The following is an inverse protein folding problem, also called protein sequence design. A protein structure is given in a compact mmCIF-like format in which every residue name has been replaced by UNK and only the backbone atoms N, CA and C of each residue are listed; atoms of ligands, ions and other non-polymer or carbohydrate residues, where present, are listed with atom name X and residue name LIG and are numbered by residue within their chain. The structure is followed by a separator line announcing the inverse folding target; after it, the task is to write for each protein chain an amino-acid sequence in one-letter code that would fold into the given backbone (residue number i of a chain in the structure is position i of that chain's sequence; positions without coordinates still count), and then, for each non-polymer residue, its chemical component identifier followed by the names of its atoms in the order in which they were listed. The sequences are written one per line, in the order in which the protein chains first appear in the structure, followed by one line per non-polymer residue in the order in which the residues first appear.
data_IF_964266628038
#
_entry.id   IF_964266628038
#
_cell.length_a   1.000
_cell.length_b   1.000
_cell.length_c   1.000
_cell.angle_alpha   90.00
_cell.angle_beta   90.00
_cell.angle_gamma   90.00
#
_symmetry.space_group_name_H-M   'P 1'
#
loop_
_entity.id
_entity.type
_entity.pdbx_description
1 polymer ?
#
# COMPACT_ATOMS: atom_id res chain seq x y z
N UNK A 1 -32.22 -6.80 -9.52
CA UNK A 1 -32.19 -5.32 -10.13
C UNK A 1 -31.26 -5.46 -11.17
N UNK A 2 -31.66 -5.87 -12.66
CA UNK A 2 -30.33 -5.41 -13.63
C UNK A 2 -30.58 -4.89 -13.50
N UNK A 3 -29.15 -3.68 -13.80
CA UNK A 3 -29.04 -2.29 -14.43
C UNK A 3 -28.63 -2.06 -15.77
N UNK A 4 -29.64 -1.67 -16.36
CA UNK A 4 -29.50 -1.63 -17.33
C UNK A 4 -28.46 -0.58 -18.13
N UNK A 5 -27.14 -0.79 -19.38
CA UNK A 5 -26.48 -0.43 -19.53
C UNK A 5 -27.18 1.22 -19.55
N UNK A 6 -26.62 2.21 -19.31
CA UNK A 6 -27.16 3.84 -19.63
C UNK A 6 -26.04 4.32 -20.92
N UNK A 7 -26.79 4.16 -22.00
CA UNK A 7 -26.37 5.01 -23.43
C UNK A 7 -26.17 6.57 -23.25
N UNK A 8 -25.00 7.29 -23.11
CA UNK A 8 -25.21 8.82 -23.59
C UNK A 8 -24.50 9.28 -23.87
N UNK A 9 -24.72 10.11 -24.68
CA UNK A 9 -23.98 11.14 -25.72
C UNK A 9 -23.14 11.73 -25.31
N UNK A 10 -22.12 12.22 -25.82
CA UNK A 10 -20.82 12.93 -25.18
C UNK A 10 -19.77 13.07 -26.52
N UNK A 11 -19.00 14.25 -26.10
CA UNK A 11 -17.89 15.05 -27.25
C UNK A 11 -16.38 13.49 -26.37
N UNK A 12 -15.89 13.34 -27.41
CA UNK A 12 -14.44 12.93 -27.42
C UNK A 12 -13.30 14.06 -26.95
N UNK A 13 -12.17 13.83 -26.01
CA UNK A 13 -11.26 15.02 -26.47
C UNK A 13 -9.80 14.25 -26.19
N UNK A 14 -8.90 14.11 -27.17
CA UNK A 14 -7.79 13.76 -27.00
C UNK A 14 -6.64 14.64 -26.91
N UNK A 15 -5.62 14.09 -26.29
CA UNK A 15 -4.43 15.14 -25.76
C UNK A 15 -3.40 14.55 -25.35
N UNK A 16 -2.34 14.76 -26.12
CA UNK A 16 -0.62 14.08 -26.21
C UNK A 16 -0.29 14.55 -25.05
N UNK A 17 0.43 13.84 -24.28
CA UNK A 17 0.87 14.07 -22.85
C UNK A 17 2.42 14.35 -23.06
N UNK A 18 3.12 15.10 -22.56
CA UNK A 18 4.83 15.52 -22.30
C UNK A 18 4.96 14.17 -22.53
N UNK A 19 5.49 12.39 -22.34
CA UNK A 19 5.82 11.71 -22.73
C UNK A 19 5.30 10.94 -24.45
N UNK A 20 4.51 11.63 -24.54
CA UNK A 20 4.22 10.99 -26.36
C UNK A 20 3.54 10.49 -26.82
N UNK A 21 2.39 9.81 -25.29
CA UNK A 21 1.12 8.97 -25.46
C UNK A 21 -0.06 9.81 -25.68
N UNK A 22 -0.92 9.49 -26.58
CA UNK A 22 -2.22 9.63 -26.46
C UNK A 22 -3.18 9.61 -25.21
N UNK A 23 -3.93 10.39 -24.54
CA UNK A 23 -5.23 10.25 -23.42
C UNK A 23 -6.18 10.64 -24.16
N UNK A 24 -7.31 10.38 -23.94
CA UNK A 24 -8.85 10.06 -24.18
C UNK A 24 -9.85 11.18 -22.85
N UNK A 25 -10.86 11.42 -23.22
CA UNK A 25 -11.34 12.21 -22.46
C UNK A 25 -12.92 12.40 -22.80
N UNK A 26 -13.54 11.81 -22.72
CA UNK A 26 -14.97 11.79 -22.39
C UNK A 26 -15.71 13.15 -22.04
N UNK A 27 -16.25 14.50 -22.70
CA UNK A 27 -17.08 15.29 -22.02
C UNK A 27 -18.53 14.97 -22.46
N UNK A 28 -19.48 15.03 -20.94
CA UNK A 28 -20.54 15.26 -21.01
C UNK A 28 -20.89 16.52 -20.78
N UNK A 29 -21.38 17.09 -21.66
CA UNK A 29 -22.14 18.75 -21.13
C UNK A 29 -20.82 19.64 -20.07
N UNK A 30 -21.38 19.94 -18.58
CA UNK A 30 -20.52 19.91 -18.14
C UNK A 30 -19.59 19.18 -16.66
N UNK A 31 -19.31 17.67 -17.53
CA UNK A 31 -18.84 16.55 -16.61
C UNK A 31 -18.19 15.81 -17.44
N UNK A 32 -16.87 15.70 -17.30
CA UNK A 32 -15.40 15.05 -17.88
C UNK A 32 -14.97 14.03 -17.43
N UNK A 33 -14.94 12.51 -18.19
CA UNK A 33 -14.29 11.46 -17.60
C UNK A 33 -13.61 11.04 -18.27
N UNK A 34 -11.85 10.71 -17.76
CA UNK A 34 -11.09 9.97 -18.21
C UNK A 34 -11.70 8.65 -18.77
N UNK A 35 -10.84 8.38 -20.23
CA UNK A 35 -11.25 7.21 -21.08
C UNK A 35 -10.31 6.09 -19.77
N UNK A 36 -10.90 5.14 -19.58
CA UNK A 36 -10.36 3.64 -19.06
C UNK A 36 -9.06 3.11 -19.66
N UNK A 37 -8.11 2.86 -18.95
CA UNK A 37 -6.66 2.57 -19.86
C UNK A 37 -6.53 1.39 -20.62
N UNK A 38 -7.75 0.36 -21.06
CA UNK A 38 -7.54 -0.39 -22.16
C UNK A 38 -7.69 0.02 -23.29
N UNK A 39 -8.55 1.43 -23.18
CA UNK A 39 -8.57 2.10 -24.80
C UNK A 39 -6.86 2.66 -25.02
N UNK A 40 -6.67 2.16 -26.21
CA UNK A 40 -5.41 2.63 -26.94
C UNK A 40 -5.66 3.40 -28.38
N UNK A 41 -5.58 4.73 -27.84
CA UNK A 41 -5.02 6.19 -28.72
C UNK A 41 -3.78 6.01 -29.56
N UNK A 42 -3.77 5.69 -30.81
CA UNK A 42 -2.71 6.01 -31.62
C UNK A 42 -1.79 7.31 -31.98
N UNK A 43 -3.47 8.07 -32.23
CA UNK A 43 -3.94 9.65 -32.77
C UNK A 43 -4.73 10.54 -32.52
N UNK A 44 -5.06 11.61 -33.16
CA UNK A 44 -5.40 12.90 -32.42
C UNK A 44 -7.21 12.28 -33.95
N UNK A 45 -7.43 11.52 -34.59
CA UNK A 45 -8.36 11.09 -35.40
C UNK A 45 -9.53 11.37 -35.40
N UNK A 46 -9.57 10.87 -33.61
CA UNK A 46 -11.65 11.43 -33.52
C UNK A 46 -11.48 12.58 -32.06
N UNK A 47 -10.49 13.17 -32.55
CA UNK A 47 -10.52 14.18 -31.01
C UNK A 47 -11.65 15.56 -31.47
N UNK A 48 -12.29 15.55 -30.27
CA UNK A 48 -13.40 16.19 -30.14
C UNK A 48 -14.75 15.65 -31.35
N UNK A 49 -14.77 14.31 -31.49
CA UNK A 49 -16.12 13.99 -32.27
C UNK A 49 -16.51 13.60 -31.19
N UNK A 50 -18.05 13.40 -31.96
CA UNK A 50 -19.18 12.76 -30.67
C UNK A 50 -18.91 11.38 -30.72
N UNK A 51 -19.19 10.85 -29.99
CA UNK A 51 -19.10 9.49 -29.49
C UNK A 51 -20.76 9.26 -28.36
N UNK A 52 -20.92 7.46 -28.43
CA UNK A 52 -21.64 7.44 -27.65
C UNK A 52 -21.52 6.37 -26.58
N UNK A 53 -21.47 6.65 -25.40
CA UNK A 53 -20.52 5.88 -24.24
C UNK A 53 -22.08 4.85 -23.26
N UNK A 54 -21.56 3.84 -23.82
CA UNK A 54 -22.16 2.80 -22.51
C UNK A 54 -21.06 2.96 -21.20
N UNK A 55 -22.69 3.07 -20.16
CA UNK A 55 -21.73 2.81 -18.57
C UNK A 55 -22.30 2.06 -18.35
N UNK A 56 -22.14 1.19 -17.00
CA UNK A 56 -22.34 0.35 -16.22
C UNK A 56 -21.60 0.62 -14.85
N UNK A 57 -22.89 1.03 -13.53
CA UNK A 57 -22.09 1.34 -12.41
C UNK A 57 -21.48 2.01 -12.52
N UNK A 58 -21.56 3.47 -12.96
CA UNK A 58 -21.01 4.87 -13.52
C UNK A 58 -19.47 4.96 -13.94
N UNK A 59 -19.33 3.24 -14.36
CA UNK A 59 -17.85 3.37 -15.45
C UNK A 59 -18.07 3.34 -16.83
N UNK A 60 -17.44 3.56 -17.40
CA UNK A 60 -17.12 3.93 -19.14
C UNK A 60 -16.70 1.98 -19.48
N UNK A 61 -17.71 1.60 -20.31
CA UNK A 61 -17.54 -0.18 -20.30
C UNK A 61 -17.37 0.23 -21.89
N UNK A 62 -17.84 0.85 -22.91
CA UNK A 62 -17.86 0.83 -24.11
C UNK A 62 -18.36 2.35 -24.43
N UNK A 63 -17.20 2.85 -25.72
CA UNK A 63 -17.29 4.22 -26.46
C UNK A 63 -17.00 4.21 -27.95
N UNK A 64 -18.05 4.66 -28.42
CA UNK A 64 -18.49 4.84 -29.79
C UNK A 64 -18.55 5.68 -30.68
N UNK A 65 -17.34 5.89 -31.90
CA UNK A 65 -17.39 6.73 -32.48
C UNK A 65 -17.88 6.99 -33.86
N UNK A 66 -18.35 7.72 -34.40
CA UNK A 66 -18.84 7.45 -36.14
C UNK A 66 -19.14 6.00 -36.46
N UNK A 67 -20.36 5.17 -34.89
CA UNK A 67 -20.33 3.96 -35.69
C UNK A 67 -19.41 2.85 -35.25
N UNK A 68 -18.15 2.94 -35.10
CA UNK A 68 -17.02 2.16 -34.49
C UNK A 68 -16.29 2.23 -32.89
N UNK A 69 -16.30 1.08 -32.46
CA UNK A 69 -15.89 0.95 -31.36
C UNK A 69 -14.32 1.47 -30.96
N UNK A 70 -13.96 2.32 -30.15
CA UNK A 70 -12.47 3.01 -29.95
C UNK A 70 -11.41 1.63 -29.50
N UNK A 71 -10.47 1.61 -30.65
CA UNK A 71 -9.72 0.23 -30.17
C UNK A 71 -9.18 0.29 -28.42
N UNK A 72 -8.97 -0.94 -28.27
CA UNK A 72 -8.91 -1.36 -27.07
C UNK A 72 -7.84 -2.49 -27.05
N UNK A 73 -6.59 -2.52 -26.21
CA UNK A 73 -5.97 -3.63 -26.39
C UNK A 73 -6.98 -4.74 -25.99
N UNK A 74 -6.24 -5.54 -26.77
CA UNK A 74 -6.87 -7.26 -26.83
C UNK A 74 -6.47 -7.96 -25.77
N UNK A 75 -7.59 -8.14 -24.91
CA UNK A 75 -7.29 -9.41 -24.00
C UNK A 75 -7.28 -10.88 -24.39
N UNK A 76 -6.40 -11.05 -24.03
CA UNK A 76 -6.03 -12.30 -24.75
C UNK A 76 -7.24 -13.48 -24.28
N UNK A 77 -7.90 -14.19 -24.53
CA UNK A 77 -8.39 -15.49 -24.33
C UNK A 77 -7.60 -16.58 -23.80
N UNK A 78 -7.99 -16.98 -22.87
CA UNK A 78 -7.83 -18.49 -22.08
C UNK A 78 -6.55 -18.95 -23.03
N UNK A 79 -5.62 -19.65 -22.65
CA UNK A 79 -5.29 -20.51 -23.75
C UNK A 79 -5.27 -21.70 -23.19
N UNK A 80 -6.14 -22.94 -23.55
CA UNK A 80 -6.11 -24.40 -23.61
C UNK A 80 -5.62 -25.19 -24.31
N UNK A 81 -4.98 -26.24 -24.23
CA UNK A 81 -3.85 -26.61 -24.69
C UNK A 81 -4.41 -27.62 -25.75
N UNK A 82 -4.31 -26.88 -27.40
CA UNK A 82 -4.74 -27.87 -28.69
C UNK A 82 -3.16 -27.70 -29.01
N UNK A 83 -2.90 -29.10 -29.46
CA UNK A 83 -1.66 -29.68 -30.23
C UNK A 83 -2.08 -29.60 -31.08
N UNK A 84 -1.25 -29.04 -32.16
CA UNK A 84 -1.34 -29.06 -33.61
C UNK A 84 0.27 -29.50 -33.86
N UNK A 85 0.81 -30.72 -34.97
CA UNK A 85 1.30 -30.51 -35.51
C UNK A 85 1.90 -30.29 -37.08
N UNK A 86 2.72 -29.94 -37.65
CA UNK A 86 3.86 -29.82 -38.57
C UNK A 86 4.65 -28.30 -38.98
N UNK A 87 5.86 -28.63 -39.49
CA UNK A 87 6.60 -29.43 -40.79
C UNK A 87 6.90 -28.70 -41.92
N UNK A 88 8.65 -28.62 -41.88
CA UNK A 88 9.01 -28.09 -42.84
C UNK A 88 9.15 -26.43 -42.56
N UNK A 89 10.51 -25.65 -42.45
CA UNK A 89 11.48 -26.64 -43.31
C UNK A 89 12.09 -25.15 -43.75
N UNK A 90 12.91 -24.41 -43.67
CA UNK A 90 14.33 -23.63 -44.17
C UNK A 90 15.10 -23.09 -43.70
N UNK A 91 16.29 -23.54 -43.72
CA UNK A 91 17.94 -23.05 -43.71
C UNK A 91 18.43 -21.68 -43.97
N UNK A 92 19.24 -20.34 -43.31
CA UNK A 92 20.56 -19.90 -43.78
C UNK A 92 21.69 -20.28 -42.56
N UNK A 93 22.41 -21.31 -43.42
CA UNK A 93 23.61 -20.96 -42.91
C UNK A 93 24.62 -20.17 -42.83
N UNK A 94 25.67 -19.72 -41.90
CA UNK A 94 26.53 -18.87 -41.75
C UNK A 94 27.41 -19.83 -40.61
N UNK A 95 28.51 -20.12 -41.24
CA UNK A 95 29.70 -21.02 -40.30
C UNK A 95 30.10 -20.15 -39.52
N UNK A 96 30.66 -20.02 -38.46
CA UNK A 96 31.14 -20.67 -36.96
C UNK A 96 32.29 -19.27 -37.32
N UNK A 97 32.42 -17.96 -36.16
CA UNK A 97 33.67 -17.97 -35.86
C UNK A 97 33.94 -18.07 -34.47
N UNK A 98 34.64 -18.97 -34.02
CA UNK A 98 35.09 -19.65 -32.41
C UNK A 98 35.62 -18.38 -31.73
N UNK A 99 34.57 -18.12 -30.72
CA UNK A 99 34.69 -17.54 -29.61
C UNK A 99 33.95 -17.60 -27.89
N UNK A 100 34.64 -18.38 -27.31
CA UNK A 100 34.11 -18.95 -25.90
C UNK A 100 33.44 -17.92 -25.16
N UNK A 101 32.03 -17.84 -25.23
CA UNK A 101 31.85 -17.36 -24.15
C UNK A 101 30.70 -17.77 -23.07
N UNK A 102 31.27 -17.42 -22.16
CA UNK A 102 31.03 -18.38 -20.70
C UNK A 102 29.41 -17.80 -21.02
N UNK A 103 28.31 -18.62 -20.82
CA UNK A 103 27.06 -18.43 -20.58
C UNK A 103 27.01 -18.59 -18.98
N UNK A 104 26.66 -17.01 -18.39
CA UNK A 104 26.19 -17.59 -17.03
C UNK A 104 25.27 -17.59 -16.60
N UNK A 105 24.66 -18.67 -16.91
CA UNK A 105 23.77 -19.48 -15.63
C UNK A 105 23.74 -19.73 -14.45
N UNK A 106 23.02 -19.42 -13.69
CA UNK A 106 23.13 -19.81 -12.58
C UNK A 106 22.21 -19.02 -11.66
N UNK A 107 21.05 -18.99 -11.28
CA UNK A 107 20.35 -19.03 -10.25
C UNK A 107 20.63 -20.44 -9.21
N UNK A 108 21.70 -20.13 -7.94
CA UNK A 108 21.95 -21.32 -7.28
C UNK A 108 20.76 -21.64 -6.60
N UNK A 109 20.66 -23.51 -6.89
CA UNK A 109 19.53 -24.12 -6.11
C UNK A 109 20.35 -24.47 -5.27
N UNK A 110 20.03 -24.76 -4.02
CA UNK A 110 20.58 -26.25 -2.97
C UNK A 110 21.36 -25.85 -1.69
N UNK A 111 19.80 -26.44 -0.31
CA UNK A 111 20.72 -26.40 0.81
C UNK A 111 19.65 -26.13 1.73
N UNK A 112 19.20 -27.48 2.43
CA UNK A 112 18.18 -28.30 3.12
C UNK A 112 17.40 -27.42 4.09
N UNK A 113 16.19 -26.84 3.61
CA UNK A 113 15.22 -27.01 4.82
C UNK A 113 13.81 -27.78 3.96
N UNK A 114 13.68 -28.81 5.09
CA UNK A 114 12.19 -29.98 4.50
C UNK A 114 11.52 -29.68 3.43
N UNK A 115 11.97 -31.30 2.62
CA UNK A 115 12.02 -31.11 1.09
C UNK A 115 10.79 -30.48 0.33
N UNK A 116 9.55 -29.53 0.61
CA UNK A 116 9.02 -28.80 -0.09
C UNK A 116 9.55 -27.12 -0.10
N UNK A 117 9.88 -26.77 0.75
CA UNK A 117 10.60 -25.38 0.85
C UNK A 117 11.89 -25.23 0.26
N UNK A 118 12.23 -23.96 -0.63
CA UNK A 118 13.60 -23.39 -1.25
C UNK A 118 13.08 -21.98 -0.94
N UNK A 119 14.76 -21.35 -1.22
CA UNK A 119 14.82 -20.08 -1.23
C UNK A 119 15.24 -19.51 -2.57
N UNK A 120 15.46 -18.48 -2.90
CA UNK A 120 15.57 -18.16 -4.50
C UNK A 120 16.39 -17.08 -4.00
N UNK A 121 18.27 -16.92 -4.36
CA UNK A 121 19.58 -15.99 -4.07
C UNK A 121 20.35 -16.15 -5.14
N UNK A 122 20.89 -14.54 -5.76
CA UNK A 122 21.93 -15.19 -6.55
C UNK A 122 22.87 -16.27 -5.82
N UNK A 123 23.76 -16.13 -6.76
CA UNK A 123 24.56 -17.39 -6.63
C UNK A 123 25.88 -16.99 -5.44
N UNK A 124 26.11 -15.56 -5.54
CA UNK A 124 27.56 -15.35 -4.90
C UNK A 124 26.59 -14.77 -3.29
N UNK A 125 25.14 -14.52 -3.23
CA UNK A 125 24.99 -14.16 -1.95
C UNK A 125 24.71 -15.37 -1.31
N UNK A 126 23.91 -16.50 -1.81
CA UNK A 126 23.91 -17.73 -1.63
C UNK A 126 25.55 -17.94 -0.46
N UNK A 127 26.31 -17.80 -1.85
CA UNK A 127 27.91 -18.50 -1.10
C UNK A 127 28.13 -18.07 0.33
N UNK A 128 27.72 -16.88 0.27
CA UNK A 128 28.06 -15.62 1.23
C UNK A 128 27.19 -15.21 2.44
N UNK A 129 25.87 -16.26 2.71
CA UNK A 129 24.60 -15.47 3.12
C UNK A 129 25.32 -16.46 4.43
N UNK A 130 24.86 -15.81 5.59
CA UNK A 130 25.52 -16.38 7.05
C UNK A 130 24.31 -17.07 7.58
N UNK A 131 24.95 -17.87 8.48
CA UNK A 131 23.69 -18.97 8.85
C UNK A 131 22.63 -18.47 9.48
N UNK A 132 22.48 -17.54 10.42
CA UNK A 132 21.49 -16.39 11.10
C UNK A 132 21.75 -15.15 10.38
N UNK A 133 20.34 -14.68 10.15
CA UNK A 133 20.18 -13.47 9.65
C UNK A 133 19.88 -12.62 10.64
N UNK A 134 20.03 -11.84 11.40
CA UNK A 134 19.79 -11.01 12.60
C UNK A 134 18.31 -9.97 12.27
N UNK A 135 18.87 -9.61 11.01
CA UNK A 135 17.83 -8.77 10.31
C UNK A 135 16.50 -8.92 9.91
N UNK A 136 15.53 -8.80 11.23
CA UNK A 136 14.22 -9.43 10.55
C UNK A 136 13.44 -9.16 9.09
N UNK A 137 13.44 -7.89 8.71
CA UNK A 137 13.33 -7.23 7.61
C UNK A 137 13.90 -7.86 6.28
N UNK A 138 15.41 -7.90 6.35
CA UNK A 138 15.98 -8.50 5.44
C UNK A 138 15.70 -10.35 5.55
N UNK A 139 15.99 -10.64 6.08
CA UNK A 139 15.60 -12.11 6.22
C UNK A 139 13.82 -12.02 5.65
N UNK A 140 13.06 -11.26 6.39
CA UNK A 140 11.46 -11.00 5.63
C UNK A 140 11.20 -11.16 4.08
N UNK A 141 11.80 -10.24 3.80
CA UNK A 141 11.75 -9.44 2.31
C UNK A 141 13.45 -10.01 1.26
N UNK A 142 14.45 -10.57 1.60
CA UNK A 142 15.18 -11.02 0.64
C UNK A 142 15.47 -12.43 0.72
N UNK A 143 15.27 -13.24 2.07
CA UNK A 143 15.56 -14.62 2.02
C UNK A 143 14.10 -15.41 1.80
N UNK A 144 13.39 -14.67 0.62
CA UNK A 144 11.67 -15.29 1.05
C UNK A 144 11.87 -16.88 0.66
N UNK A 145 10.97 -17.57 1.69
CA UNK A 145 10.72 -19.08 1.36
C UNK A 145 9.67 -18.81 0.34
N UNK A 146 10.07 -20.00 -0.64
CA UNK A 146 9.24 -20.50 -1.38
C UNK A 146 8.68 -21.68 -1.75
N UNK A 147 7.62 -22.36 -1.46
CA UNK A 147 7.16 -23.54 -0.97
C UNK A 147 6.09 -23.75 -2.10
N UNK A 148 6.79 -25.51 -2.52
CA UNK A 148 6.31 -25.80 -3.92
C UNK A 148 4.64 -26.36 -3.61
N UNK A 149 4.13 -26.72 -4.83
CA UNK A 149 2.87 -27.83 -5.07
C UNK A 149 3.35 -28.89 -5.15
N UNK A 150 2.35 -30.03 -4.29
CA UNK A 150 3.14 -31.17 -4.23
C UNK A 150 2.71 -31.76 -5.85
N UNK A 151 1.84 -31.36 -6.47
CA UNK A 151 1.29 -32.12 -7.31
C UNK A 151 2.46 -31.23 -8.39
N UNK A 152 3.04 -30.41 -8.65
CA UNK A 152 3.71 -29.75 -9.82
C UNK A 152 5.20 -29.28 -9.10
N UNK A 153 6.32 -29.17 -9.42
CA UNK A 153 7.10 -28.71 -8.75
C UNK A 153 7.47 -27.63 -9.26
N UNK A 154 7.31 -27.17 -10.54
CA UNK A 154 7.73 -25.82 -11.07
C UNK A 154 6.67 -24.98 -10.68
N UNK A 155 5.11 -25.14 -10.21
CA UNK A 155 4.56 -23.90 -9.44
C UNK A 155 4.78 -24.01 -8.23
N UNK A 156 4.04 -22.89 -6.97
CA UNK A 156 4.43 -22.37 -6.06
C UNK A 156 4.13 -21.14 -5.42
N UNK A 157 4.50 -21.08 -4.47
CA UNK A 157 3.95 -19.39 -4.14
C UNK A 157 4.90 -19.49 -2.54
N UNK A 158 4.99 -17.60 -2.58
CA UNK A 158 6.29 -17.38 -1.12
C UNK A 158 5.30 -17.57 -0.18
N UNK A 159 5.69 -18.17 1.18
CA UNK A 159 5.17 -17.95 2.14
C UNK A 159 6.07 -17.85 3.65
N UNK A 160 5.69 -16.87 4.74
CA UNK A 160 6.00 -17.10 5.71
C UNK A 160 5.57 -17.94 6.96
N UNK A 161 4.28 -18.64 6.47
CA UNK A 161 3.48 -18.93 7.70
C UNK A 161 3.37 -20.61 6.91
N UNK A 162 3.44 -21.84 7.94
CA UNK A 162 2.72 -23.29 7.89
C UNK A 162 2.04 -23.57 8.40
N UNK A 163 0.79 -23.91 7.97
CA UNK A 163 -0.54 -24.46 8.45
C UNK A 163 -0.54 -25.98 8.21
N UNK A 164 -0.90 -26.95 8.58
CA UNK A 164 -1.43 -28.03 8.59
C UNK A 164 -1.24 -29.12 9.72
N UNK A 165 -1.19 -30.21 9.23
CA UNK A 165 -0.76 -31.27 9.81
C UNK A 165 0.48 -31.91 9.99
N UNK A 166 1.22 -30.93 9.38
CA UNK A 166 2.93 -30.98 9.16
C UNK A 166 3.37 -30.04 9.84
N UNK A 167 3.20 -29.09 11.05
CA UNK A 167 3.36 -28.02 11.65
C UNK A 167 2.09 -26.84 11.45
N UNK A 168 2.37 -26.19 12.70
CA UNK A 168 1.80 -24.85 12.65
C UNK A 168 2.71 -23.63 12.71
N UNK A 169 2.76 -22.80 12.73
CA UNK A 169 3.84 -21.33 12.85
C UNK A 169 4.30 -20.56 11.60
N UNK A 170 5.12 -19.60 12.23
CA UNK A 170 6.05 -19.06 11.41
C UNK A 170 7.07 -19.62 11.10
N UNK A 171 7.48 -19.64 9.91
CA UNK A 171 8.68 -20.10 8.93
C UNK A 171 9.76 -19.00 9.09
N UNK A 172 9.47 -17.40 9.43
CA UNK A 172 10.06 -16.45 9.50
C UNK A 172 10.28 -16.10 10.98
N UNK A 173 10.74 -16.29 11.90
CA UNK A 173 10.54 -15.99 13.16
C UNK A 173 11.01 -14.46 13.15
N UNK A 174 10.62 -13.56 14.09
CA UNK A 174 11.08 -12.19 13.84
C UNK A 174 11.78 -12.17 15.23
N UNK A 175 13.16 -12.16 15.00
CA UNK A 175 14.12 -11.86 16.45
C UNK A 175 14.66 -10.74 16.16
N UNK A 176 14.76 -10.31 17.42
CA UNK A 176 15.28 -8.63 17.97
C UNK A 176 16.32 -8.82 18.94
N UNK A 177 17.00 -9.67 19.26
CA UNK A 177 17.78 -10.02 20.22
C UNK A 177 19.05 -9.28 20.10
N UNK A 178 19.62 -9.16 19.19
CA UNK A 178 20.64 -8.22 18.38
C UNK A 178 20.41 -6.53 18.88
N UNK A 179 18.95 -5.96 18.94
CA UNK A 179 18.78 -4.72 18.94
C UNK A 179 18.47 -4.57 20.33
N UNK A 180 19.75 -3.34 20.66
CA UNK A 180 19.62 -2.27 21.80
C UNK A 180 18.28 -1.09 21.56
N UNK A 181 16.88 -1.46 22.60
CA UNK A 181 15.84 -0.79 21.98
C UNK A 181 16.30 0.40 22.86
N UNK A 182 16.82 0.13 24.45
CA UNK A 182 16.94 1.10 25.23
C UNK A 182 18.19 2.37 24.41
N UNK A 183 19.22 1.93 23.97
CA UNK A 183 19.66 2.80 23.22
C UNK A 183 19.43 3.46 22.49
N UNK A 184 18.76 2.80 21.42
CA UNK A 184 17.88 3.58 20.42
C UNK A 184 16.89 4.52 20.75
N UNK A 185 15.85 4.46 21.65
CA UNK A 185 15.41 4.98 22.11
C UNK A 185 15.92 6.44 23.07
N UNK A 186 16.76 6.18 23.56
CA UNK A 186 17.79 7.11 24.54
C UNK A 186 18.04 7.92 23.24
N UNK A 187 19.13 7.66 22.62
CA UNK A 187 19.47 8.37 21.22
C UNK A 187 18.62 9.08 20.88
N UNK A 188 17.26 8.66 20.30
CA UNK A 188 16.50 9.44 19.51
C UNK A 188 15.68 10.29 20.27
N UNK A 189 15.78 9.90 21.84
CA UNK A 189 15.34 11.03 22.83
C UNK A 189 16.01 12.60 22.82
N UNK A 190 17.11 12.01 23.10
CA UNK A 190 18.50 13.41 23.08
C UNK A 190 18.37 14.18 21.59
N UNK A 191 18.30 13.18 20.78
CA UNK A 191 18.63 14.19 19.27
C UNK A 191 17.37 14.84 19.22
N UNK A 192 15.70 14.69 19.80
CA UNK A 192 14.77 15.37 19.32
C UNK A 192 14.91 16.24 20.39
N UNK A 193 15.50 16.46 21.59
CA UNK A 193 15.38 16.85 22.60
C UNK A 193 16.49 18.32 22.08
N UNK A 194 17.66 17.92 21.29
CA UNK A 194 18.21 18.64 20.63
C UNK A 194 18.06 19.35 19.33
N UNK A 195 16.87 19.25 18.96
CA UNK A 195 16.04 19.57 17.48
C UNK A 195 15.94 21.46 18.25
N UNK A 196 15.54 21.97 19.31
CA UNK A 196 15.33 23.25 19.63
C UNK A 196 13.81 23.15 19.78
N UNK A 197 12.73 22.12 19.46
CA UNK A 197 11.78 21.87 19.37
C UNK A 197 11.02 21.72 20.80
N UNK A 198 9.76 22.13 20.95
CA UNK A 198 8.76 21.86 22.58
C UNK A 198 8.34 20.57 21.88
N UNK A 199 8.63 19.35 22.99
CA UNK A 199 8.40 17.60 22.10
C UNK A 199 7.54 17.24 23.36
N UNK A 200 6.60 16.80 22.84
CA UNK A 200 5.69 16.12 23.57
C UNK A 200 5.80 14.12 23.30
N UNK A 201 6.66 13.33 24.39
CA UNK A 201 6.24 12.12 24.11
C UNK A 201 5.04 11.61 24.58
N UNK A 202 4.87 10.33 24.05
CA UNK A 202 3.22 9.39 24.28
C UNK A 202 4.25 7.99 24.67
N UNK A 203 3.77 7.12 25.45
CA UNK A 203 3.69 5.91 25.13
C UNK A 203 2.31 4.83 25.65
N UNK A 204 2.03 4.17 24.33
CA UNK A 204 0.79 3.81 24.41
C UNK A 204 0.84 2.13 23.72
N UNK A 205 -0.02 1.52 23.88
CA UNK A 205 0.43 -0.21 24.10
C UNK A 205 -1.19 -0.35 23.25
N UNK A 206 -1.04 -1.57 21.67
CA UNK A 206 -1.84 -1.85 21.22
C UNK A 206 -3.16 -2.75 21.91
N UNK A 207 -4.34 -2.20 21.72
CA UNK A 207 -5.35 -2.74 22.19
C UNK A 207 -5.56 -4.41 22.27
N UNK A 208 -5.21 -4.52 21.12
CA UNK A 208 -5.07 -6.34 20.37
C UNK A 208 -3.89 -6.18 19.27
N UNK A 209 -4.18 -5.96 18.31
CA UNK A 209 -2.69 -6.45 17.02
C UNK A 209 -3.43 -5.23 16.24
N UNK A 210 -1.90 -4.58 15.75
CA UNK A 210 -2.07 -4.01 14.38
C UNK A 210 -1.19 -3.97 13.47
N UNK A 211 -1.60 -3.43 12.51
CA UNK A 211 -0.94 -3.83 11.26
C UNK A 211 -0.74 -2.50 10.10
N UNK A 212 0.25 -2.14 10.04
CA UNK A 212 0.87 -0.90 9.16
C UNK A 212 1.50 -1.29 8.02
N UNK A 213 1.23 -0.82 7.23
CA UNK A 213 2.04 -1.18 5.41
C UNK A 213 1.06 -2.34 4.82
N UNK A 214 0.00 -3.10 5.24
CA UNK A 214 -0.57 -3.83 4.72
C UNK A 214 -0.18 -4.36 3.51
N UNK A 215 -0.63 -3.44 2.52
CA UNK A 215 -1.46 -3.02 0.97
C UNK A 215 0.68 -2.50 0.85
N UNK A 216 1.84 -2.59 1.29
CA UNK A 216 2.26 -2.22 0.11
C UNK A 216 3.21 -3.61 -0.27
N UNK A 217 3.75 -3.43 -1.63
CA UNK A 217 4.27 -4.45 -2.84
C UNK A 217 5.46 -5.54 -1.93
N UNK A 218 4.98 -6.98 -1.82
CA UNK A 218 5.17 -8.27 -0.98
C UNK A 218 5.35 -9.31 -2.00
N UNK A 219 6.34 -9.93 -2.13
CA UNK A 219 5.89 -11.47 -2.22
C UNK A 219 4.88 -12.57 -1.78
N UNK A 220 4.75 -12.04 -0.45
CA UNK A 220 3.21 -12.53 -0.05
C UNK A 220 2.17 -12.08 0.05
N UNK A 221 2.25 -11.04 -1.16
CA UNK A 221 1.14 -10.33 -0.98
C UNK A 221 0.51 -9.81 -0.12
N UNK A 222 0.83 -9.85 1.07
CA UNK A 222 0.94 -9.02 2.56
C UNK A 222 2.08 -8.09 2.81
N UNK A 223 2.45 -7.19 3.60
CA UNK A 223 3.47 -6.54 4.34
C UNK A 223 3.49 -6.23 5.42
N UNK A 224 4.27 -5.77 6.10
CA UNK A 224 4.37 -5.25 7.15
C UNK A 224 5.58 -4.23 7.29
N UNK A 225 5.61 -2.84 7.35
CA UNK A 225 6.31 -1.73 7.49
C UNK A 225 7.16 -2.06 8.22
N UNK A 226 8.50 -1.86 8.02
CA UNK A 226 9.89 -2.53 8.89
C UNK A 226 10.73 -1.17 9.05
N UNK A 227 11.33 -1.13 9.82
CA UNK A 227 12.69 0.18 9.83
C UNK A 227 13.56 -0.31 9.16
N UNK A 228 14.15 0.36 7.90
CA UNK A 228 14.94 0.06 6.96
C UNK A 228 16.31 -0.30 7.21
N UNK A 229 17.03 0.07 8.18
CA UNK A 229 17.78 0.33 9.03
C UNK A 229 17.97 -1.31 10.09
N UNK A 230 16.65 -1.60 10.80
CA UNK A 230 16.81 -2.20 11.74
C UNK A 230 15.65 -3.72 11.70
N UNK A 231 15.70 -3.13 10.99
CA UNK A 231 14.29 -4.64 10.73
C UNK A 231 13.05 -4.64 11.54
N UNK A 232 12.77 -3.86 12.33
CA UNK A 232 11.80 -4.03 13.28
C UNK A 232 10.61 -2.90 12.84
N UNK A 233 9.03 -3.60 13.11
CA UNK A 233 8.08 -2.86 12.73
C UNK A 233 8.25 -1.58 13.89
N UNK A 234 7.75 -0.46 13.20
CA UNK A 234 7.53 0.91 13.37
C UNK A 234 6.38 1.39 12.28
N UNK A 235 5.28 2.79 12.91
CA UNK A 235 4.70 3.24 12.17
C UNK A 235 5.31 4.93 11.74
N UNK A 236 5.28 5.22 10.14
CA UNK A 236 5.69 6.06 9.77
C UNK A 236 4.99 7.08 10.51
N UNK A 237 5.47 8.57 10.80
CA UNK A 237 5.55 9.64 10.86
C UNK A 237 3.70 10.72 9.79
N UNK A 238 4.18 9.71 8.86
CA UNK A 238 2.97 10.18 8.00
C UNK A 238 1.41 9.60 8.36
N UNK A 239 1.71 8.66 8.67
CA UNK A 239 0.45 7.90 9.04
C UNK A 239 -0.18 8.37 10.28
N UNK A 240 0.61 8.78 11.19
CA UNK A 240 -0.01 9.15 12.36
C UNK A 240 -0.08 10.73 12.08
N UNK A 241 0.16 11.43 11.02
CA UNK A 241 -0.22 12.96 10.94
C UNK A 241 -1.37 12.78 10.00
N UNK A 242 -1.83 11.19 8.95
CA UNK A 242 -2.78 11.13 8.29
C UNK A 242 -4.26 11.04 9.39
N UNK A 243 -3.65 9.94 10.12
CA UNK A 243 -4.65 9.21 11.26
C UNK A 243 -4.91 10.66 11.95
N UNK A 244 -4.41 11.53 12.49
CA UNK A 244 -5.00 12.59 13.35
C UNK A 244 -5.70 13.74 12.72
N UNK A 245 -5.38 14.17 11.59
CA UNK A 245 -6.02 14.97 10.47
C UNK A 245 -7.33 14.46 9.71
N UNK A 246 -7.83 12.96 9.70
CA UNK A 246 -8.66 12.34 9.45
C UNK A 246 -9.56 12.59 10.32
N UNK A 247 -9.52 12.37 11.67
CA UNK A 247 -9.85 12.13 13.06
C UNK A 247 -10.66 13.56 13.15
N UNK A 248 -9.73 14.89 13.25
CA UNK A 248 -10.33 16.11 13.56
C UNK A 248 -11.64 16.42 12.08
N UNK A 249 -11.12 15.88 11.18
CA UNK A 249 -12.08 16.28 9.76
C UNK A 249 -13.54 15.39 10.35
N UNK A 250 -14.08 14.16 10.48
CA UNK A 250 -14.42 13.64 10.72
C UNK A 250 -15.57 14.27 11.95
N UNK A 251 -14.87 14.53 13.03
CA UNK A 251 -14.89 15.16 13.90
C UNK A 251 -15.56 16.33 14.54
N UNK A 252 -14.68 17.09 14.07
CA UNK A 252 -14.84 18.62 14.36
C UNK A 252 -16.12 18.90 13.26
N UNK A 253 -15.56 18.74 11.52
CA UNK A 253 -15.54 19.13 10.37
C UNK A 253 -16.87 18.37 9.46
N UNK A 254 -17.52 17.55 10.33
CA UNK A 254 -18.48 16.61 9.82
C UNK A 254 -18.00 15.49 8.19
N UNK A 255 -16.83 15.35 8.21
CA UNK A 255 -16.01 14.79 7.07
C UNK A 255 -15.80 15.82 6.04
N UNK A 256 -16.12 17.28 6.38
CA UNK A 256 -15.75 17.65 5.16
C UNK A 256 -14.63 18.32 5.43
N UNK A 257 -13.53 18.11 3.88
CA UNK A 257 -12.18 18.61 4.20
C UNK A 257 -12.03 20.03 3.83
N UNK A 258 -13.09 20.51 3.06
CA UNK A 258 -13.15 21.89 2.39
C UNK A 258 -13.41 22.72 3.60
N UNK A 259 -14.71 22.26 4.17
CA UNK A 259 -14.84 23.17 5.57
C UNK A 259 -13.44 22.96 6.94
N UNK A 260 -12.56 21.77 7.18
CA UNK A 260 -11.51 21.77 8.03
C UNK A 260 -10.59 23.20 7.30
N UNK A 261 -10.58 23.12 5.71
CA UNK A 261 -9.59 24.01 5.30
C UNK A 261 -9.92 25.14 5.49
N UNK A 262 -10.92 25.72 6.22
CA UNK A 262 -11.61 27.06 6.27
C UNK A 262 -11.16 27.40 7.50
N UNK A 263 -11.04 26.35 8.59
CA UNK A 263 -10.32 26.58 9.68
C UNK A 263 -8.89 27.23 9.49
N UNK A 264 -8.84 28.12 10.33
CA UNK A 264 -7.31 28.62 10.82
C UNK A 264 -6.08 27.27 11.50
N UNK A 265 -6.66 27.17 12.62
CA UNK A 265 -6.13 26.07 13.49
C UNK A 265 -5.55 25.03 12.76
N UNK A 266 -6.61 24.31 12.19
CA UNK A 266 -6.37 23.27 11.63
C UNK A 266 -5.49 23.43 10.58
N UNK A 267 -5.31 24.50 9.52
CA UNK A 267 -4.87 24.39 8.26
C UNK A 267 -3.35 24.70 8.75
N UNK A 268 -3.10 25.44 10.23
CA UNK A 268 -2.08 25.69 10.96
C UNK A 268 -1.30 24.17 11.14
N UNK A 269 -2.13 23.68 12.16
CA UNK A 269 -1.54 22.34 12.65
C UNK A 269 -1.23 21.33 11.27
N UNK A 270 -1.50 21.35 10.26
CA UNK A 270 -1.23 20.25 8.91
C UNK A 270 -0.38 20.76 7.57
N UNK A 271 -0.89 22.59 8.03
CA UNK A 271 -0.48 23.35 6.59
C UNK A 271 -1.40 22.95 5.57
N UNK A 272 -1.13 23.54 4.47
CA UNK A 272 -1.87 23.46 2.99
C UNK A 272 -0.83 23.84 1.54
N UNK A 273 -1.82 23.42 0.69
CA UNK A 273 -1.17 24.17 -0.55
C UNK A 273 -1.88 24.60 -1.75
N UNK A 274 -1.64 25.45 -2.25
CA UNK A 274 -2.95 25.81 -2.97
C UNK A 274 -4.37 26.39 -2.58
N UNK A 275 -3.88 26.63 -1.42
CA UNK A 275 -5.22 27.37 -0.86
C UNK A 275 -5.39 29.21 -0.72
N UNK A 276 -6.26 29.20 -1.16
CA UNK A 276 -6.66 30.85 -1.67
C UNK A 276 -6.74 31.51 -0.26
N UNK A 277 -6.25 31.81 0.52
CA UNK A 277 -6.54 33.28 1.50
C UNK A 277 -7.47 34.20 1.04
N UNK A 278 -7.79 34.95 1.54
CA UNK A 278 -8.75 36.68 1.93
C UNK A 278 -8.14 36.99 0.57
N UNK A 279 -6.85 37.23 0.23
CA UNK A 279 -6.11 37.88 -0.63
C UNK A 279 -6.94 37.47 -2.25
N UNK A 280 -6.81 36.30 -2.17
CA UNK A 280 -7.42 35.33 -3.58
C UNK A 280 -6.42 34.89 -4.36
N UNK A 281 -4.76 34.89 -3.70
CA UNK A 281 -3.86 34.70 -4.39
C UNK A 281 -3.66 33.19 -3.44
N UNK A 282 -3.40 32.01 -4.15
CA UNK A 282 -3.41 30.65 -4.10
C UNK A 282 -1.70 30.48 -3.09
N UNK A 283 -1.56 30.20 -1.93
CA UNK A 283 -0.44 29.99 -1.22
C UNK A 283 -0.23 28.72 -0.76
N UNK A 284 1.09 28.28 -0.15
CA UNK A 284 1.20 26.87 0.16
C UNK A 284 2.13 27.58 1.92
N UNK A 285 1.56 26.55 2.87
CA UNK A 285 2.64 26.60 4.44
C UNK A 285 2.49 25.12 4.73
N UNK A 286 4.02 25.07 5.48
CA UNK A 286 3.84 24.32 6.31
C UNK A 286 3.39 23.96 7.11
N UNK A 287 2.86 22.36 7.83
CA UNK A 287 2.36 22.60 9.07
C UNK A 287 3.30 22.92 10.35
N UNK A 288 2.78 23.35 11.14
CA UNK A 288 3.97 23.68 12.73
C UNK A 288 3.91 22.50 13.13
N UNK A 289 3.02 21.16 13.00
CA UNK A 289 3.51 20.23 14.22
C UNK A 289 4.04 19.59 13.47
N UNK A 290 5.18 18.93 13.80
CA UNK A 290 5.93 17.65 13.54
C UNK A 290 5.84 16.20 14.33
N UNK A 291 5.16 15.45 13.12
CA UNK A 291 4.97 13.99 13.91
C UNK A 291 6.03 13.38 13.05
N UNK A 292 6.53 12.77 14.38
CA UNK A 292 7.55 11.46 14.31
C UNK A 292 7.07 10.24 13.96
N UNK A 293 8.31 9.70 13.64
CA UNK A 293 7.55 8.08 13.19
C UNK A 293 7.58 7.34 14.63
N UNK A 294 6.62 6.72 15.24
CA UNK A 294 6.27 6.00 16.62
C UNK A 294 7.55 4.36 16.63
N UNK A 295 8.13 4.28 17.00
CA UNK A 295 8.90 2.96 17.62
C UNK A 295 8.90 2.43 18.67
N UNK A 296 8.89 1.12 18.45
CA UNK A 296 8.49 0.71 20.00
C UNK A 296 10.07 0.88 20.80
N UNK A 297 9.32 0.24 22.39
CA UNK A 297 9.84 0.51 23.54
C UNK A 297 10.77 -0.86 23.28
N UNK A 298 10.09 -1.41 23.40
CA UNK A 298 11.06 -2.90 23.94
C UNK A 298 10.89 -3.76 22.24
N UNK A 299 11.70 -4.92 22.36
CA UNK A 299 11.53 -5.65 21.14
C UNK A 299 10.08 -6.10 20.54
N UNK A 300 9.80 -5.86 19.76
CA UNK A 300 8.24 -6.15 19.14
C UNK A 300 7.74 -7.84 19.23
N UNK A 301 6.79 -7.76 19.54
CA UNK A 301 6.25 -9.05 19.39
C UNK A 301 5.57 -9.11 17.96
N UNK A 302 5.56 -9.98 16.88
CA UNK A 302 5.03 -10.21 15.65
C UNK A 302 4.88 -10.89 15.72
N UNK A 303 3.03 -11.46 15.19
CA UNK A 303 2.40 -12.64 14.97
C UNK A 303 1.90 -12.74 13.48
N UNK A 304 1.81 -13.71 13.53
CA UNK A 304 0.92 -14.23 12.33
C UNK A 304 -0.32 -13.91 12.41
N UNK A 305 -1.18 -13.78 11.39
CA UNK A 305 -2.88 -13.54 11.66
C UNK A 305 -3.23 -14.12 10.52
N UNK A 306 -4.79 -14.32 10.10
CA UNK A 306 -5.34 -15.35 8.93
C UNK A 306 -6.91 -14.31 8.62
N UNK A 307 -6.63 -14.36 7.53
CA UNK A 307 -8.08 -13.69 6.81
C UNK A 307 -8.49 -15.01 5.64
N UNK A 308 -10.07 -15.13 5.41
CA UNK A 308 -10.06 -16.35 4.91
C UNK A 308 -11.35 -15.62 4.21
N UNK A 309 -10.80 -14.88 2.90
CA UNK A 309 -11.70 -14.51 2.26
C UNK A 309 -13.14 -15.42 1.38
N UNK A 310 -14.12 -15.77 1.85
CA UNK A 310 -15.02 -16.37 0.94
C UNK A 310 -15.54 -16.40 -0.28
N UNK A 311 -16.47 -15.10 -0.26
CA UNK A 311 -16.92 -14.71 -1.93
C UNK A 311 -15.60 -13.89 -2.62
N UNK A 312 -14.67 -14.64 -2.74
CA UNK A 312 -13.41 -13.54 -3.26
C UNK A 312 -13.79 -13.78 -5.00
N UNK A 313 -14.61 -15.73 -5.48
CA UNK A 313 -14.92 -14.93 -6.76
C UNK A 313 -16.06 -14.73 -6.93
N UNK A 314 -16.99 -14.46 -6.54
CA UNK A 314 -17.97 -12.96 -6.61
C UNK A 314 -17.28 -11.73 -6.79
N UNK A 315 -16.81 -11.55 -5.77
CA UNK A 315 -15.98 -9.62 -5.78
C UNK A 315 -14.89 -9.44 -7.13
N UNK A 316 -14.02 -10.58 -7.91
CA UNK A 316 -13.24 -10.81 -8.85
C UNK A 316 -14.04 -10.92 -10.26
N UNK A 317 -15.11 -11.28 -9.80
CA UNK A 317 -16.13 -11.74 -11.06
C UNK A 317 -16.86 -10.09 -11.97
N UNK A 318 -15.91 -9.83 -13.01
CA UNK A 318 -15.99 -8.63 -13.89
C UNK A 318 -17.05 -8.78 -14.50
N UNK A 319 -17.25 -9.90 -14.53
CA UNK A 319 -18.90 -10.19 -15.64
C UNK A 319 -20.22 -10.16 -14.87
N UNK A 320 -20.15 -10.64 -13.65
CA UNK A 320 -21.48 -10.55 -12.83
C UNK A 320 -21.96 -11.92 -13.17
N UNK A 321 -21.86 -12.97 -13.27
CA UNK A 321 -21.84 -14.48 -13.46
C UNK A 321 -21.99 -14.65 -12.16
N UNK A 322 -21.01 -14.93 -11.56
CA UNK A 322 -20.66 -15.73 -10.20
C UNK A 322 -21.35 -14.98 -9.31
N UNK A 323 -22.88 -15.19 -8.86
CA UNK A 323 -23.43 -14.59 -8.07
C UNK A 323 -22.64 -15.12 -6.24
N UNK A 324 -22.78 -14.29 -4.97
CA UNK A 324 -22.55 -14.25 -4.14
C UNK A 324 -23.21 -15.71 -3.36
N UNK A 325 -22.88 -16.76 -3.55
CA UNK A 325 -23.04 -17.72 -2.50
C UNK A 325 -21.86 -18.42 -1.59
N UNK A 326 -22.64 -19.32 -0.60
CA UNK A 326 -22.12 -20.47 0.25
C UNK A 326 -20.90 -21.65 -0.19
N UNK A 327 -21.42 -21.40 -1.18
CA UNK A 327 -20.60 -22.94 -1.77
C UNK A 327 -19.08 -22.59 -2.16
N UNK A 328 -18.73 -20.90 -2.05
CA UNK A 328 -17.20 -20.90 -1.96
C UNK A 328 -16.40 -21.69 -0.71
N UNK A 329 -15.17 -22.11 -1.58
CA UNK A 329 -14.21 -22.69 -0.48
C UNK A 329 -13.44 -21.00 0.54
N UNK A 330 -12.94 -20.94 1.61
CA UNK A 330 -12.65 -19.86 2.11
C UNK A 330 -11.05 -20.00 1.73
N UNK A 331 -10.01 -19.11 1.09
CA UNK A 331 -8.64 -19.13 0.89
C UNK A 331 -7.78 -17.85 1.99
N UNK A 332 -7.20 -19.27 2.69
CA UNK A 332 -6.33 -18.22 3.54
C UNK A 332 -5.23 -17.73 3.18
N UNK A 333 -5.61 -16.49 3.79
CA UNK A 333 -4.51 -15.63 3.18
C UNK A 333 -3.66 -14.96 5.13
N UNK A 334 -2.45 -15.48 5.14
CA UNK A 334 -1.32 -15.09 6.22
C UNK A 334 -0.88 -13.77 6.02
N UNK A 335 -0.90 -13.27 7.69
CA UNK A 335 -0.41 -11.51 6.76
C UNK A 335 0.60 -11.21 8.58
N UNK A 336 1.27 -10.55 8.70
CA UNK A 336 2.07 -10.01 9.27
C UNK A 336 0.96 -9.25 10.75
N UNK A 337 1.39 -9.16 12.07
CA UNK A 337 0.64 -8.06 12.61
C UNK A 337 2.17 -8.16 13.97
N UNK A 338 1.46 -7.01 14.72
CA UNK A 338 2.05 -6.80 15.67
C UNK A 338 1.22 -6.49 17.02
N UNK A 339 1.67 -7.17 18.29
CA UNK A 339 0.88 -7.08 19.13
C UNK A 339 1.38 -6.98 20.59
N UNK A 340 1.19 -6.56 21.70
CA UNK A 340 1.39 -6.49 23.26
C UNK A 340 2.84 -5.61 22.56
N UNK A 341 3.15 -4.43 22.06
CA UNK A 341 4.53 -3.74 22.48
C UNK A 341 3.82 -2.44 22.25
N UNK A 342 4.89 -2.18 23.73
CA UNK A 342 4.73 -0.58 23.81
C UNK A 342 5.12 0.29 22.39
N UNK A 343 4.63 1.55 22.03
CA UNK A 343 5.24 2.36 21.17
C UNK A 343 5.38 3.82 21.32
N UNK A 344 6.96 4.03 21.48
CA UNK A 344 6.94 5.70 21.39
C UNK A 344 6.66 6.57 20.40
N UNK A 345 5.42 7.34 20.57
CA UNK A 345 5.25 8.56 19.69
C UNK A 345 6.04 10.43 20.37
N UNK A 346 5.92 10.74 19.32
CA UNK A 346 6.85 11.90 19.51
C UNK A 346 6.35 13.19 18.35
N UNK A 347 5.57 14.58 19.13
CA UNK A 347 5.16 15.67 18.17
C UNK A 347 5.97 16.24 18.91
N UNK A 348 6.47 17.35 17.78
CA UNK A 348 6.97 18.93 18.20
C UNK A 348 6.68 20.00 17.62
N UNK A 349 6.80 20.75 18.21
CA UNK A 349 6.94 22.26 17.57
C UNK A 349 7.85 23.14 17.72
N UNK A 350 7.93 24.39 16.73
CA UNK A 350 9.00 25.47 17.22
C UNK A 350 8.65 26.10 18.66
N UNK A 351 9.08 26.87 19.89
CA UNK A 351 8.63 27.02 20.90
C UNK A 351 7.77 28.07 20.56
N UNK A 352 8.80 29.29 19.53
CA UNK A 352 7.91 30.54 19.38
C UNK A 352 7.10 30.43 18.42
N UNK A 353 6.51 29.49 17.91
CA UNK A 353 5.41 28.97 17.29
C UNK A 353 3.80 28.15 17.55
N UNK A 354 4.32 28.03 18.98
CA UNK A 354 3.55 27.00 19.87
C UNK A 354 2.82 28.52 20.96
N UNK A 355 1.24 29.13 20.03
CA UNK A 355 1.13 29.85 20.44
C UNK A 355 -0.29 29.30 20.66
N UNK A 356 -1.62 29.94 21.60
CA UNK A 356 -2.82 29.72 21.80
C UNK A 356 -3.47 29.83 20.06
N UNK A 357 -4.39 28.43 20.18
CA UNK A 357 -5.35 28.89 18.78
C UNK A 357 -5.80 29.91 18.90
N UNK A 358 -6.51 30.95 18.25
CA UNK A 358 -6.72 31.44 18.62
C UNK A 358 -8.28 32.00 18.32
N UNK A 359 -8.93 31.42 17.02
CA UNK A 359 -10.21 31.22 16.53
C UNK A 359 -10.26 29.81 15.42
N UNK A 360 -11.91 29.84 15.25
CA UNK A 360 -12.23 28.65 14.83
C UNK A 360 -12.31 27.33 15.82
N UNK A 361 -12.91 26.44 15.42
CA UNK A 361 -13.42 25.30 16.02
C UNK A 361 -12.54 24.57 16.74
N UNK A 362 -10.79 24.71 16.59
CA UNK A 362 -9.84 24.24 17.31
C UNK A 362 -9.38 24.97 18.55
N UNK A 363 -9.99 26.28 18.76
CA UNK A 363 -9.65 27.34 19.44
C UNK A 363 -9.24 27.01 21.01
N UNK A 364 -8.68 27.57 21.82
CA UNK A 364 -9.02 27.33 23.25
C UNK A 364 -8.03 26.64 23.87
N UNK A 365 -7.06 26.00 22.86
CA UNK A 365 -5.45 25.58 23.62
C UNK A 365 -4.19 25.84 22.43
N UNK A 366 -3.17 25.66 22.94
CA UNK A 366 -2.06 25.67 22.18
C UNK A 366 -1.81 24.62 21.14
N UNK A 367 -1.33 24.79 19.81
CA UNK A 367 -1.01 23.77 18.72
C UNK A 367 -0.40 22.80 19.47
N UNK A 368 0.75 22.14 20.18
CA UNK A 368 1.32 20.93 20.43
C UNK A 368 0.45 20.20 21.69
N UNK A 369 -0.58 21.39 22.50
CA UNK A 369 -1.34 20.59 23.40
C UNK A 369 -2.33 19.87 22.29
N UNK A 370 -2.96 20.60 21.61
CA UNK A 370 -4.19 20.35 20.52
C UNK A 370 -3.82 19.24 19.80
N UNK A 371 -2.48 19.15 19.01
CA UNK A 371 -2.52 17.74 18.48
C UNK A 371 -2.05 16.58 19.14
N UNK A 372 -1.35 17.23 20.18
CA UNK A 372 -1.15 15.88 20.98
C UNK A 372 -2.45 14.61 21.61
N UNK A 373 -3.89 16.02 22.33
CA UNK A 373 -5.03 15.64 22.76
C UNK A 373 -5.68 14.57 21.61
N UNK A 374 -5.58 15.09 20.42
CA UNK A 374 -6.01 14.24 19.40
C UNK A 374 -5.29 13.32 18.70
N UNK A 375 -3.84 13.47 19.26
CA UNK A 375 -3.26 12.07 18.77
C UNK A 375 -3.92 11.20 19.70
N UNK A 376 -3.98 11.10 21.34
CA UNK A 376 -4.25 10.03 21.86
C UNK A 376 -5.63 9.90 21.72
N UNK A 377 -6.61 10.49 21.16
CA UNK A 377 -8.32 10.52 20.87
C UNK A 377 -8.27 9.63 19.64
N UNK A 378 -7.61 9.97 18.49
CA UNK A 378 -7.13 9.20 17.32
C UNK A 378 -7.00 8.05 17.53
N UNK A 379 -5.77 7.44 17.89
CA UNK A 379 -5.00 6.20 18.31
C UNK A 379 -5.90 5.38 19.21
N UNK A 380 -6.96 6.10 20.09
CA UNK A 380 -7.86 5.20 21.04
C UNK A 380 -9.35 4.97 20.47
N UNK A 381 -9.79 6.02 19.38
CA UNK A 381 -11.32 5.97 18.79
C UNK A 381 -11.05 5.49 17.43
N UNK A 382 -10.24 5.65 16.44
CA UNK A 382 -10.18 5.38 15.89
C UNK A 382 -9.07 4.08 14.53
N UNK A 383 -7.64 3.87 15.80
CA UNK A 383 -7.04 3.05 15.42
C UNK A 383 -6.24 3.87 14.07
N UNK A 384 -5.04 2.75 14.31
CA UNK A 384 -3.57 3.45 13.26
C UNK A 384 -3.53 1.95 12.34
N UNK A 385 -3.41 2.22 10.63
CA UNK A 385 -3.17 1.04 10.17
C UNK A 385 -4.26 0.37 9.37
N UNK A 386 -4.16 -0.77 9.25
CA UNK A 386 -5.03 -1.45 8.06
C UNK A 386 -6.30 -2.31 8.79
N UNK A 387 -6.87 -2.36 8.18
CA UNK A 387 -8.57 -3.30 9.27
C UNK A 387 -9.06 -2.86 10.42
N UNK A 388 -9.23 -0.93 10.46
CA UNK A 388 -9.02 -0.85 11.84
C UNK A 388 -10.89 -0.84 12.27
N UNK A 389 -11.28 -0.95 10.82
CA UNK A 389 -13.10 -1.47 11.69
C UNK A 389 -13.27 -2.52 11.43
N UNK A 390 -11.94 -3.63 12.11
CA UNK A 390 -12.69 -4.59 12.64
C UNK A 390 -11.38 -5.22 13.58
N UNK A 391 -11.14 -3.70 14.69
CA UNK A 391 -10.80 -3.71 15.64
C UNK A 391 -9.07 -3.91 15.26
N UNK A 392 -8.65 -3.87 14.49
CA UNK A 392 -6.73 -3.71 14.37
C UNK A 392 -6.37 -2.53 14.82
N UNK A 393 -5.39 -2.02 15.30
CA UNK A 393 -4.55 -0.84 15.13
C UNK A 393 -5.07 0.35 16.57
N UNK A 394 -6.16 0.06 17.42
CA UNK A 394 -6.22 0.39 18.53
C UNK A 394 -5.42 0.80 19.91
N UNK A 395 -5.67 1.62 20.33
CA UNK A 395 -4.32 2.01 21.57
C UNK A 395 -5.52 2.08 22.48
N UNK A 396 -4.08 1.55 24.28
CA UNK A 396 -4.87 2.15 25.34
C UNK A 396 -3.49 2.76 25.81
N UNK A 397 -3.57 3.64 26.75
CA UNK A 397 -2.59 4.86 27.75
C UNK A 397 -1.88 3.20 28.54
N UNK A 398 -0.83 3.15 28.56
CA UNK A 398 0.13 2.62 29.63
C UNK A 398 -0.02 3.33 31.40
#
# INVERSE_FOLDING_TARGET
MQVKPMIEQGKLVIQKTKKGKYTGTVQFGNKSMPLPSFYELEDEAYNGAACEVEREKGQIQKVMVAGRELPRRDQKPGGGNVTVRDGRGRSYGSRVGNGSSHALNGAGRGGPTTDDHEVYLPRDTWQYRPDRIENFGLQLNKVAIFKKKKDDKREGSFTFYQGGKSGRGLLIDADFSSIDFTAINKRRHNVLQGLGLLVKRFSLIPRWRFVVGLGQESVYETALTLHPVYGFPYIPGSAIKGLVRNTIINEVFSGDEQLALKDEGFRLLFGWVNYKNRDGIPGNHQGLIRFFDAYPAVAPRVAADIINPHYAPYYQDNSGQKPPGDYYKPVPVFFLTVEKTEMIFYLGIKPERNETIATGELSGQDYLTTAADWLCRALCEYGIGAKTAIGYGYFNYL
#
